data_IF_909899371071
#
_entry.id   IF_909899371071
#
_cell.length_a   1.000
_cell.length_b   1.000
_cell.length_c   1.000
_cell.angle_alpha   90.00
_cell.angle_beta   90.00
_cell.angle_gamma   90.00
#
_symmetry.space_group_name_H-M   'P 1'
#
loop_
_entity.id
_entity.type
_entity.pdbx_description
1 polymer ?
#
# COMPACT_ATOMS: atom_id res chain seq x y z
N UNK A 1 -54.56 -28.51 -35.53
CA UNK A 1 -53.93 -28.73 -34.12
C UNK A 1 -52.60 -28.92 -34.65
N UNK A 2 -51.76 -28.33 -35.08
CA UNK A 2 -50.40 -29.01 -35.15
C UNK A 2 -49.65 -29.15 -33.84
N UNK A 3 -49.27 -30.40 -33.60
CA UNK A 3 -48.08 -30.90 -32.97
C UNK A 3 -46.72 -30.53 -32.90
N UNK A 4 -46.44 -29.55 -32.43
CA UNK A 4 -45.16 -29.12 -32.23
C UNK A 4 -44.51 -29.18 -31.51
N UNK A 5 -42.88 -30.59 -32.25
CA UNK A 5 -42.17 -31.19 -31.55
C UNK A 5 -41.11 -30.65 -31.41
N UNK A 6 -40.78 -30.53 -29.97
CA UNK A 6 -39.35 -30.04 -29.72
C UNK A 6 -38.43 -30.77 -30.22
N UNK A 7 -37.34 -30.57 -31.67
CA UNK A 7 -36.66 -31.31 -32.25
C UNK A 7 -34.87 -30.10 -31.98
N UNK A 8 -34.30 -31.17 -30.70
CA UNK A 8 -33.24 -30.58 -29.91
C UNK A 8 -33.16 -31.27 -28.94
N UNK A 9 -31.39 -31.66 -28.93
CA UNK A 9 -30.99 -32.28 -27.74
C UNK A 9 -30.64 -31.18 -26.71
N UNK A 10 -30.90 -31.40 -25.69
CA UNK A 10 -30.45 -30.66 -24.67
C UNK A 10 -29.15 -30.08 -24.63
N UNK A 11 -28.70 -28.89 -24.27
CA UNK A 11 -27.37 -27.87 -24.33
C UNK A 11 -26.69 -28.95 -23.01
N UNK A 12 -25.38 -28.98 -23.07
CA UNK A 12 -24.83 -29.42 -21.74
C UNK A 12 -24.03 -28.22 -21.31
N UNK A 13 -23.88 -28.06 -20.22
CA UNK A 13 -23.30 -27.12 -19.87
C UNK A 13 -21.94 -27.47 -18.83
N UNK A 14 -20.91 -27.44 -19.66
CA UNK A 14 -19.62 -27.50 -18.75
C UNK A 14 -18.54 -26.20 -17.99
N UNK A 15 -18.27 -27.27 -17.40
CA UNK A 15 -17.71 -26.27 -16.21
C UNK A 15 -16.49 -25.68 -16.77
N UNK A 16 -16.53 -24.18 -16.90
CA UNK A 16 -15.32 -23.55 -17.28
C UNK A 16 -14.49 -23.38 -16.35
N UNK A 17 -12.69 -24.15 -16.54
CA UNK A 17 -11.55 -23.93 -15.78
C UNK A 17 -10.47 -23.46 -15.94
N UNK A 18 -10.30 -22.53 -15.07
CA UNK A 18 -8.93 -21.65 -15.58
C UNK A 18 -7.76 -22.02 -15.31
N UNK A 19 -6.29 -21.56 -15.66
CA UNK A 19 -5.10 -22.65 -15.58
C UNK A 19 -4.24 -21.49 -13.74
N UNK A 20 -3.49 -22.11 -13.15
CA UNK A 20 -3.13 -21.57 -12.05
C UNK A 20 -2.63 -19.97 -11.79
N UNK A 21 -3.48 -19.34 -11.25
CA UNK A 21 -3.01 -17.56 -11.79
C UNK A 21 -1.43 -17.29 -11.30
N UNK A 22 -1.13 -16.59 -12.01
CA UNK A 22 0.34 -15.97 -11.87
C UNK A 22 0.57 -15.85 -10.71
N UNK A 23 1.60 -15.67 -9.86
CA UNK A 23 2.09 -15.28 -8.91
C UNK A 23 2.01 -13.12 -8.94
N UNK A 24 1.04 -12.91 -7.86
CA UNK A 24 1.73 -11.49 -7.90
C UNK A 24 2.58 -10.81 -6.94
N UNK A 25 3.37 -10.53 -7.52
CA UNK A 25 4.77 -9.71 -7.08
C UNK A 25 4.09 -8.78 -5.67
N UNK A 26 4.91 -9.09 -4.43
CA UNK A 26 4.90 -7.90 -3.11
C UNK A 26 3.49 -8.25 -2.68
N UNK A 27 2.51 -9.23 -3.19
CA UNK A 27 1.10 -9.60 -2.79
C UNK A 27 1.49 -10.89 -3.10
N UNK A 28 -0.09 -11.32 -2.60
CA UNK A 28 -0.31 -12.92 -2.51
C UNK A 28 -2.02 -12.75 -3.27
N UNK A 29 -2.85 -13.98 -3.63
CA UNK A 29 -4.18 -14.22 -4.39
C UNK A 29 -4.70 -15.41 -3.73
N UNK A 30 -5.80 -15.47 -3.29
CA UNK A 30 -6.78 -16.74 -2.90
C UNK A 30 -7.52 -17.03 -3.71
N UNK A 31 -7.71 -17.91 -4.13
CA UNK A 31 -8.74 -19.20 -4.43
C UNK A 31 -10.04 -18.67 -3.52
N UNK A 32 -11.13 -18.39 -4.35
CA UNK A 32 -12.22 -18.18 -3.22
C UNK A 32 -13.00 -19.36 -3.66
N UNK A 33 -13.05 -20.25 -5.17
CA UNK A 33 -13.55 -20.72 -5.67
C UNK A 33 -13.04 -21.13 -6.82
N UNK A 34 -13.38 -22.27 -7.76
CA UNK A 34 -12.69 -21.97 -9.03
C UNK A 34 -12.93 -21.63 -10.05
N UNK A 35 -13.57 -20.54 -10.21
CA UNK A 35 -14.06 -19.35 -11.22
C UNK A 35 -14.12 -17.53 -10.39
N UNK A 36 -13.62 -17.77 -9.56
CA UNK A 36 -13.04 -16.58 -8.29
C UNK A 36 -12.56 -16.68 -7.64
N UNK A 37 -11.10 -15.64 -7.58
CA UNK A 37 -10.11 -14.87 -6.50
C UNK A 37 -10.34 -13.92 -6.27
N UNK A 38 -8.81 -14.16 -5.29
CA UNK A 38 -8.77 -12.56 -4.67
C UNK A 38 -7.61 -12.46 -4.55
N UNK A 39 -7.02 -10.73 -4.64
CA UNK A 39 -5.89 -10.31 -4.74
C UNK A 39 -5.55 -9.73 -3.54
N UNK A 40 -4.37 -9.77 -2.85
CA UNK A 40 -4.03 -8.79 -1.53
C UNK A 40 -2.61 -8.68 -1.56
N UNK A 41 -2.23 -7.47 -1.80
CA UNK A 41 -1.09 -6.85 -1.41
C UNK A 41 -0.68 -7.02 -0.29
N UNK A 42 0.80 -7.43 -0.15
CA UNK A 42 1.44 -7.33 1.31
C UNK A 42 1.93 -6.03 1.86
N UNK A 43 2.09 -5.74 3.44
CA UNK A 43 1.94 -5.16 4.37
C UNK A 43 2.65 -4.00 3.92
N UNK A 44 2.36 -2.68 3.06
CA UNK A 44 3.28 -1.57 2.61
C UNK A 44 3.11 -1.39 1.18
N UNK A 45 2.16 -2.64 1.04
CA UNK A 45 1.80 -2.36 -0.99
C UNK A 45 0.62 -1.79 -1.01
N UNK A 46 0.27 -0.66 -1.95
CA UNK A 46 -0.87 -0.85 -2.78
C UNK A 46 -1.58 -1.28 -3.49
N UNK A 47 -2.75 -1.74 -3.51
CA UNK A 47 -3.22 -2.78 -4.93
C UNK A 47 -3.81 -1.35 -5.75
N UNK A 48 -3.65 -1.46 -6.96
CA UNK A 48 -3.16 -0.81 -8.03
C UNK A 48 -4.01 -1.96 -9.31
N UNK A 49 -5.30 -1.58 -9.86
CA UNK A 49 -6.06 -2.67 -10.50
C UNK A 49 -7.66 -2.94 -9.53
N UNK A 50 -7.48 -4.18 -9.98
CA UNK A 50 -9.06 -5.25 -9.29
C UNK A 50 -8.52 -5.93 -8.25
N UNK A 51 -9.02 -5.71 -7.28
CA UNK A 51 -8.56 -6.89 -6.09
C UNK A 51 -9.25 -8.05 -6.24
N UNK A 52 -10.18 -8.28 -7.28
CA UNK A 52 -11.50 -9.60 -7.46
C UNK A 52 -10.32 -9.56 -8.96
N UNK A 53 -10.64 -10.90 -9.09
CA UNK A 53 -10.68 -11.46 -10.87
C UNK A 53 -11.47 -13.22 -10.89
N UNK A 54 -12.38 -13.44 -11.61
CA UNK A 54 -13.19 -14.51 -12.37
C UNK A 54 -12.59 -15.17 -13.44
N UNK A 55 -13.06 -16.13 -13.70
CA UNK A 55 -12.37 -17.24 -15.09
C UNK A 55 -13.66 -16.75 -15.91
N UNK A 56 -13.11 -16.45 -17.19
CA UNK A 56 -14.02 -15.99 -18.48
C UNK A 56 -14.37 -16.72 -19.06
N UNK A 57 -14.82 -16.55 -19.99
CA UNK A 57 -15.43 -18.07 -20.82
C UNK A 57 -14.82 -18.14 -21.88
N UNK A 58 -13.43 -17.42 -21.97
CA UNK A 58 -12.24 -17.54 -22.64
C UNK A 58 -11.11 -18.36 -22.13
N UNK A 59 -11.39 -18.99 -21.08
CA UNK A 59 -10.31 -19.39 -19.55
C UNK A 59 -9.75 -18.72 -19.31
N UNK A 60 -10.07 -17.24 -18.86
CA UNK A 60 -8.57 -16.58 -18.38
C UNK A 60 -9.45 -15.86 -17.46
N UNK A 61 -8.15 -15.44 -16.38
CA UNK A 61 -8.66 -14.58 -15.49
C UNK A 61 -8.64 -13.08 -15.77
N UNK A 62 -9.90 -12.64 -15.53
CA UNK A 62 -10.04 -11.05 -15.78
C UNK A 62 -10.90 -10.44 -14.40
N UNK A 63 -10.51 -9.01 -13.96
CA UNK A 63 -9.72 -8.45 -15.25
C UNK A 63 -8.26 -9.30 -14.98
N UNK A 64 -7.52 -8.16 -15.41
CA UNK A 64 -5.70 -8.66 -16.08
C UNK A 64 -5.47 -8.48 -14.38
N UNK A 65 -3.63 -9.63 -14.01
CA UNK A 65 -3.58 -9.38 -12.95
C UNK A 65 -2.95 -7.93 -12.20
N UNK A 66 -3.31 -7.67 -11.38
CA UNK A 66 -2.96 -6.09 -10.68
C UNK A 66 -1.65 -6.01 -10.22
N UNK A 67 -0.94 -4.44 -10.03
CA UNK A 67 -0.17 -4.69 -9.75
C UNK A 67 0.71 -4.05 -8.03
N UNK A 68 1.09 -4.72 -6.95
CA UNK A 68 0.93 -4.14 -5.72
C UNK A 68 2.27 -2.95 -5.37
N UNK A 69 1.81 -1.53 -5.43
CA UNK A 69 2.94 -0.60 -5.55
C UNK A 69 3.28 -0.47 -4.41
N UNK A 70 4.58 -0.65 -4.09
CA UNK A 70 5.25 0.56 -2.44
C UNK A 70 4.55 1.47 -1.66
N UNK A 71 3.86 1.85 -1.04
CA UNK A 71 3.33 2.63 -0.38
C UNK A 71 4.68 3.94 0.03
N UNK A 72 4.39 5.09 -0.40
CA UNK A 72 4.96 6.40 0.27
C UNK A 72 4.66 7.51 0.45
N UNK A 73 5.48 7.65 1.67
CA UNK A 73 4.87 8.70 2.55
C UNK A 73 5.01 10.02 2.04
N UNK A 74 4.56 11.29 2.64
CA UNK A 74 5.37 12.62 2.24
C UNK A 74 6.86 12.62 2.04
N UNK A 75 6.91 13.41 0.63
CA UNK A 75 8.46 13.44 0.10
C UNK A 75 8.72 14.73 1.00
N UNK A 76 10.22 14.40 2.20
CA UNK A 76 10.46 15.41 2.72
C UNK A 76 11.89 15.92 2.31
N UNK A 77 12.22 15.88 1.35
CA UNK A 77 13.69 16.50 0.74
C UNK A 77 13.43 17.73 0.30
N UNK A 78 12.86 18.50 0.45
CA UNK A 78 12.58 19.86 0.57
C UNK A 78 11.87 20.60 1.79
N UNK A 79 11.72 19.48 2.79
CA UNK A 79 11.27 20.41 4.44
C UNK A 79 12.09 21.04 5.08
N UNK A 80 11.77 22.07 5.84
CA UNK A 80 12.87 22.80 6.25
C UNK A 80 12.20 22.35 7.86
N UNK A 81 13.34 22.09 8.70
CA UNK A 81 12.96 22.62 10.13
C UNK A 81 13.67 23.79 10.71
N UNK A 82 13.06 24.75 11.22
CA UNK A 82 13.85 26.03 12.15
C UNK A 82 15.11 25.36 12.96
N UNK A 83 15.98 25.93 13.15
CA UNK A 83 16.97 25.82 13.76
C UNK A 83 17.48 24.03 14.24
N UNK A 84 17.53 23.54 12.35
CA UNK A 84 17.79 21.97 12.42
C UNK A 84 18.04 21.91 11.26
N UNK A 85 18.26 20.29 11.08
CA UNK A 85 17.97 19.58 10.10
C UNK A 85 17.12 18.38 9.70
N UNK A 86 16.44 17.93 8.66
CA UNK A 86 16.07 17.19 8.24
C UNK A 86 17.20 16.60 7.27
N UNK A 87 17.43 15.36 8.02
CA UNK A 87 17.85 13.96 6.94
C UNK A 87 17.40 12.95 6.56
N UNK A 88 16.55 13.43 5.23
CA UNK A 88 15.93 12.54 4.48
C UNK A 88 17.00 11.67 3.35
N UNK A 89 16.54 10.11 3.14
CA UNK A 89 16.85 9.67 2.17
C UNK A 89 15.72 8.89 0.72
N UNK A 90 14.18 8.14 1.29
CA UNK A 90 13.61 7.87 0.35
C UNK A 90 11.97 7.99 1.66
N UNK A 91 11.11 8.85 0.86
CA UNK A 91 9.74 8.20 1.41
C UNK A 91 9.02 6.61 1.28
N UNK A 92 9.80 5.43 0.92
CA UNK A 92 9.04 4.18 1.01
C UNK A 92 8.97 3.71 2.59
N UNK A 93 7.59 2.50 2.60
CA UNK A 93 7.35 2.47 3.79
C UNK A 93 8.43 1.39 4.50
N UNK A 94 8.75 1.39 5.32
CA UNK A 94 9.62 1.25 6.22
C UNK A 94 11.20 2.19 6.06
N UNK A 95 10.78 3.03 5.17
CA UNK A 95 12.37 4.19 5.42
C UNK A 95 12.20 5.13 6.22
N UNK A 96 13.44 5.60 7.31
CA UNK A 96 13.49 6.40 8.40
C UNK A 96 13.93 7.84 7.90
N UNK A 97 13.03 8.72 8.41
CA UNK A 97 13.82 10.27 8.50
C UNK A 97 14.29 10.34 9.84
N UNK A 98 15.33 11.38 9.60
CA UNK A 98 16.20 12.11 10.89
C UNK A 98 15.82 13.29 10.80
N UNK A 99 16.35 13.59 12.55
CA UNK A 99 16.07 15.09 12.45
C UNK A 99 17.14 15.68 13.45
N UNK A 100 17.96 16.70 13.32
CA UNK A 100 19.11 17.23 14.00
C UNK A 100 19.34 18.47 14.38
N UNK A 101 19.29 19.09 15.50
CA UNK A 101 19.70 20.30 15.77
C UNK A 101 20.49 21.39 15.35
N UNK A 102 20.92 22.53 15.02
CA UNK A 102 21.81 22.83 14.86
C UNK A 102 22.84 23.45 16.70
N UNK A 103 24.31 23.40 16.48
CA UNK A 103 24.81 23.74 17.60
C UNK A 103 23.82 24.87 18.28
N UNK A 104 23.59 24.78 19.58
CA UNK A 104 23.11 25.85 20.59
C UNK A 104 21.82 26.00 20.47
N UNK A 105 21.05 24.47 20.01
CA UNK A 105 19.03 24.46 19.86
C UNK A 105 19.13 23.12 20.54
N UNK A 106 18.04 22.53 20.91
CA UNK A 106 17.95 21.11 21.47
C UNK A 106 16.63 20.76 20.84
N UNK A 107 17.26 19.29 20.41
CA UNK A 107 15.40 18.80 19.85
C UNK A 107 14.61 18.37 20.96
N UNK A 108 13.33 18.82 20.77
CA UNK A 108 12.27 18.19 21.32
C UNK A 108 11.27 17.36 20.59
N UNK A 109 10.91 16.47 20.90
CA UNK A 109 10.20 15.25 20.47
C UNK A 109 11.27 13.83 20.11
N UNK A 110 10.89 13.21 19.05
CA UNK A 110 11.98 11.82 18.99
C UNK A 110 12.46 12.37 17.47
N UNK A 111 13.64 11.90 17.67
CA UNK A 111 14.94 12.18 16.54
C UNK A 111 14.29 11.52 15.31
N UNK A 112 13.84 10.69 14.79
CA UNK A 112 13.18 9.49 13.78
C UNK A 112 11.76 9.35 13.70
N UNK A 113 11.50 9.26 12.28
CA UNK A 113 10.19 8.54 11.99
C UNK A 113 9.89 8.17 10.83
N UNK A 114 9.17 6.98 11.17
CA UNK A 114 9.36 5.73 10.06
C UNK A 114 8.06 6.13 9.33
N UNK A 115 8.39 5.51 7.52
CA UNK A 115 6.99 5.62 7.12
C UNK A 115 6.48 4.40 6.79
N UNK A 116 5.10 4.38 7.39
CA UNK A 116 3.80 3.49 7.86
C UNK A 116 3.70 3.47 6.21
N UNK A 117 2.62 2.10 6.84
CA UNK A 117 1.73 1.41 5.57
C UNK A 117 0.66 2.03 5.54
N UNK A 118 0.31 3.36 5.90
CA UNK A 118 -0.49 4.21 5.84
C UNK A 118 -0.58 5.25 4.86
N UNK A 119 0.90 5.50 4.53
CA UNK A 119 1.67 6.50 3.75
C UNK A 119 1.63 7.81 4.58
N UNK A 120 1.71 7.70 6.14
CA UNK A 120 2.48 8.40 6.88
C UNK A 120 3.27 8.19 7.16
N UNK A 121 4.08 9.31 7.66
CA UNK A 121 5.24 9.25 8.78
C UNK A 121 4.48 8.97 10.61
N UNK A 122 4.73 8.01 10.98
CA UNK A 122 4.49 7.86 12.39
C UNK A 122 5.05 8.70 13.27
N UNK A 123 4.09 9.16 14.54
CA UNK A 123 4.58 10.61 15.39
C UNK A 123 4.61 11.02 15.03
N UNK A 124 4.53 12.47 15.78
CA UNK A 124 4.74 13.67 15.14
C UNK A 124 6.28 14.46 14.49
N UNK A 125 6.34 15.08 14.12
CA UNK A 125 7.81 16.18 13.76
C UNK A 125 7.61 16.49 15.00
N UNK A 126 9.52 16.38 14.91
CA UNK A 126 9.98 16.71 16.43
C UNK A 126 10.42 18.40 16.18
N UNK A 127 10.67 19.23 16.64
CA UNK A 127 11.28 20.41 16.52
C UNK A 127 12.52 21.34 17.35
N UNK A 128 13.22 22.48 16.60
CA UNK A 128 14.26 22.19 17.29
C UNK A 128 13.99 24.02 18.11
N UNK A 129 14.35 23.84 19.69
CA UNK A 129 14.47 25.38 20.45
C UNK A 129 15.84 25.66 20.91
N UNK A 130 15.60 26.76 21.11
CA UNK A 130 17.13 27.74 21.50
C UNK A 130 17.26 26.89 23.05
N UNK A 131 18.57 26.64 23.54
CA UNK A 131 19.22 26.02 24.87
C UNK A 131 19.61 27.38 25.51
N UNK A 132 18.48 27.35 26.93
CA UNK A 132 18.09 26.29 27.28
C UNK A 132 16.38 25.82 27.25
N UNK A 133 15.57 25.63 26.65
CA UNK A 133 14.24 25.53 26.42
C UNK A 133 13.20 26.12 27.44
N UNK A 134 13.44 26.73 28.53
CA UNK A 134 12.49 27.19 29.64
C UNK A 134 12.95 28.60 29.95
N UNK A 135 12.15 28.85 30.34
CA UNK A 135 11.96 30.71 30.91
C UNK A 135 12.42 29.89 31.94
N UNK A 136 13.69 31.15 32.95
CA UNK A 136 14.19 30.91 33.70
C UNK A 136 13.26 31.23 34.74
N UNK A 137 12.44 29.97 35.69
CA UNK A 137 12.03 30.64 36.72
C UNK A 137 12.64 31.66 37.69
N UNK A 138 11.80 32.76 37.36
CA UNK A 138 12.58 33.72 38.24
C UNK A 138 11.77 33.42 39.46
N UNK A 139 12.85 32.91 40.50
CA UNK A 139 12.50 33.64 41.62
C UNK A 139 12.55 34.74 42.27
#
# INVERSE_FOLDING_TARGET
MASGRWSGSFPTCTKITCPLPRLLENGRFRLVNDTYLRYQCNNGYRLEGSEDAFCSLEEQWEPALPVCRIVTCEDLSSAVLPYGRVIFTLANFGTTVRYTCEPGYQLIGVSSRRCSASGEWEGKQPYASPFPAFPRAAF
#
